data_IF_644746218957
#
_entry.id   IF_644746218957
#
_cell.length_a   1.000
_cell.length_b   1.000
_cell.length_c   1.000
_cell.angle_alpha   90.00
_cell.angle_beta   90.00
_cell.angle_gamma   90.00
#
_symmetry.space_group_name_H-M   'P 1'
#
loop_
_entity.id
_entity.type
_entity.pdbx_description
1 polymer ?
#
# COMPACT_ATOMS: atom_id res chain seq x y z
N UNK A 1 5.54 25.54 -21.20
CA UNK A 1 5.95 25.61 -21.27
C UNK A 1 6.27 24.83 -20.72
N UNK A 2 6.34 24.96 -20.68
CA UNK A 2 6.86 24.13 -19.93
C UNK A 2 6.20 22.51 -19.84
N UNK A 3 6.66 22.38 -20.02
CA UNK A 3 6.47 21.24 -20.14
C UNK A 3 7.26 21.14 -19.21
N UNK A 4 7.78 21.18 -18.19
CA UNK A 4 8.31 19.78 -17.32
C UNK A 4 7.28 20.01 -16.13
N UNK A 5 6.38 21.14 -16.36
CA UNK A 5 5.43 20.89 -15.40
C UNK A 5 4.94 19.80 -15.77
N UNK A 6 4.34 19.26 -16.89
CA UNK A 6 3.31 18.48 -17.08
C UNK A 6 3.50 16.76 -16.60
N UNK A 7 4.83 16.82 -16.49
CA UNK A 7 5.11 15.23 -15.73
C UNK A 7 4.86 15.42 -13.92
N UNK A 8 4.89 16.52 -13.79
CA UNK A 8 4.30 16.86 -12.44
C UNK A 8 2.87 16.62 -12.02
N UNK A 9 1.79 16.90 -13.47
CA UNK A 9 0.70 16.60 -13.47
C UNK A 9 0.49 14.96 -13.41
N UNK A 10 1.21 13.92 -13.98
CA UNK A 10 1.11 12.81 -14.03
C UNK A 10 0.95 12.21 -12.70
N UNK A 11 -0.23 11.37 -12.62
CA UNK A 11 -0.63 10.90 -11.10
C UNK A 11 0.35 9.29 -10.86
N UNK A 12 0.65 9.48 -9.71
CA UNK A 12 1.51 7.97 -9.21
C UNK A 12 0.06 7.19 -9.17
N UNK A 13 0.05 6.69 -9.88
CA UNK A 13 -1.20 5.92 -10.06
C UNK A 13 -0.18 3.79 -9.90
N UNK A 14 -1.08 3.09 -8.90
CA UNK A 14 -0.81 1.82 -8.71
C UNK A 14 -1.79 0.67 -8.76
N UNK A 15 -2.04 -0.37 -8.79
CA UNK A 15 -2.78 -1.59 -9.00
C UNK A 15 -2.63 -1.84 -7.60
N UNK A 16 -3.97 -2.11 -6.94
CA UNK A 16 -3.54 -2.78 -5.76
C UNK A 16 -5.01 -3.58 -5.53
N UNK A 17 -4.34 -4.65 -4.75
CA UNK A 17 -5.69 -6.08 -4.79
C UNK A 17 -5.49 -5.80 -3.43
N UNK A 18 -6.58 -6.39 -2.61
CA UNK A 18 -6.52 -6.17 -1.47
C UNK A 18 -7.14 -7.95 -0.84
N UNK A 19 -6.56 -8.53 -0.14
CA UNK A 19 -6.54 -9.98 0.42
C UNK A 19 -7.89 -10.30 0.88
N UNK A 20 -7.91 -11.59 0.28
CA UNK A 20 -9.47 -11.76 0.70
C UNK A 20 -10.85 -11.26 0.16
N UNK A 21 -10.38 -9.57 -0.64
CA UNK A 21 -11.57 -9.34 -1.07
C UNK A 21 -11.92 -9.89 -2.41
N UNK A 22 -13.21 -9.67 -2.84
CA UNK A 22 -13.95 -10.25 -3.85
C UNK A 22 -13.96 -9.30 -5.15
N UNK A 23 -13.02 -8.42 -4.97
CA UNK A 23 -12.92 -6.89 -6.74
C UNK A 23 -10.92 -8.19 -6.58
N UNK A 24 -10.40 -7.84 -7.71
CA UNK A 24 -9.33 -7.92 -8.47
C UNK A 24 -8.38 -6.51 -8.09
N UNK A 25 -7.32 -6.49 -8.99
CA UNK A 25 -6.64 -5.39 -8.49
C UNK A 25 -7.29 -4.07 -9.40
N UNK A 26 -7.42 -2.86 -8.54
CA UNK A 26 -7.87 -1.50 -8.59
C UNK A 26 -7.04 -0.29 -8.96
N UNK A 27 -7.19 0.00 -9.75
CA UNK A 27 -6.36 1.29 -9.54
C UNK A 27 -6.22 2.50 -8.70
N UNK A 28 -5.15 2.65 -8.02
CA UNK A 28 -5.75 4.31 -6.90
C UNK A 28 -4.20 4.90 -7.23
N UNK A 29 -4.84 5.86 -6.84
CA UNK A 29 -3.98 7.11 -7.37
C UNK A 29 -3.41 7.28 -5.52
N UNK A 30 -2.17 7.60 -5.70
CA UNK A 30 -1.49 7.91 -4.24
C UNK A 30 -0.56 9.06 -4.66
N UNK A 31 -1.75 10.33 -3.54
CA UNK A 31 -1.65 11.56 -3.55
C UNK A 31 -0.23 12.03 -3.00
N UNK A 32 0.21 11.00 -2.27
CA UNK A 32 2.00 11.69 -1.69
C UNK A 32 2.06 10.23 -1.61
N UNK A 33 3.21 10.09 -2.62
CA UNK A 33 4.30 8.91 -2.50
C UNK A 33 5.45 8.85 -1.28
N UNK A 34 5.54 10.20 -1.06
CA UNK A 34 6.66 9.75 0.11
C UNK A 34 5.72 10.25 1.68
N UNK A 35 4.68 9.61 1.55
CA UNK A 35 4.59 9.30 2.95
C UNK A 35 4.74 8.10 3.50
N UNK A 36 4.57 7.71 4.57
CA UNK A 36 5.24 6.48 5.07
C UNK A 36 4.26 5.68 4.92
N UNK A 37 4.55 3.93 4.81
CA UNK A 37 3.77 2.96 4.21
C UNK A 37 2.79 3.56 5.46
N UNK A 38 2.90 3.31 6.94
CA UNK A 38 1.84 3.34 7.75
C UNK A 38 0.85 4.45 6.99
N UNK A 39 1.48 5.02 6.91
CA UNK A 39 0.09 6.44 6.59
C UNK A 39 -0.57 5.88 4.87
N UNK A 40 0.27 5.41 3.90
CA UNK A 40 -0.29 4.61 3.19
C UNK A 40 -1.33 3.89 3.11
N UNK A 41 -1.38 2.86 4.22
CA UNK A 41 -2.07 1.61 4.59
C UNK A 41 -3.04 2.42 5.11
N UNK A 42 -2.88 3.44 6.14
CA UNK A 42 -3.85 4.19 6.81
C UNK A 42 -5.38 5.18 5.79
N UNK A 43 -4.54 5.45 5.12
CA UNK A 43 -5.15 6.13 3.62
C UNK A 43 -6.48 5.06 3.13
N UNK A 44 -5.59 3.80 2.54
CA UNK A 44 -6.20 2.94 1.87
C UNK A 44 -7.49 2.25 2.67
N UNK A 45 -7.23 1.91 4.09
CA UNK A 45 -7.95 1.27 4.92
C UNK A 45 -9.21 2.08 5.03
N UNK A 46 -9.49 3.99 5.03
CA UNK A 46 -10.12 4.76 5.27
C UNK A 46 -10.96 4.75 3.76
N UNK A 47 -10.19 4.95 2.41
CA UNK A 47 -11.11 5.04 1.56
C UNK A 47 -12.01 3.97 1.08
N UNK A 48 -11.34 2.64 1.48
CA UNK A 48 -12.07 1.40 0.97
C UNK A 48 -12.45 1.31 2.18
N UNK A 49 -13.34 1.55 3.42
CA UNK A 49 -13.74 1.25 4.65
C UNK A 49 -13.75 0.41 4.49
N UNK A 50 -12.55 0.02 5.25
CA UNK A 50 -12.00 -1.78 5.94
C UNK A 50 -12.26 -1.84 7.08
N UNK A 51 -12.26 -2.96 7.69
CA UNK A 51 -12.53 -2.93 8.95
C UNK A 51 -11.43 -3.07 9.78
N UNK A 52 -11.34 -2.84 10.89
CA UNK A 52 -10.36 -2.38 11.77
C UNK A 52 -10.35 -3.34 12.89
N UNK A 53 -11.57 -4.56 12.90
CA UNK A 53 -11.64 -5.28 13.89
C UNK A 53 -11.98 -6.58 13.29
N UNK A 54 -11.79 -8.25 13.21
CA UNK A 54 -12.16 -9.23 12.93
C UNK A 54 -13.59 -9.59 13.94
N UNK A 55 -14.15 -10.78 13.51
CA UNK A 55 -15.87 -11.20 13.69
C UNK A 55 -15.39 -11.14 15.44
N UNK A 56 -14.03 -11.25 15.99
CA UNK A 56 -14.15 -11.81 16.93
C UNK A 56 -13.52 -10.74 18.29
N UNK A 57 -13.69 -9.56 17.06
CA UNK A 57 -13.30 -7.99 18.28
C UNK A 57 -11.38 -8.08 17.77
N UNK A 58 -11.20 -8.92 17.82
CA UNK A 58 -9.20 -8.66 17.46
C UNK A 58 -9.24 -7.38 16.37
N UNK A 59 -8.36 -6.40 16.99
CA UNK A 59 -7.52 -5.89 16.09
C UNK A 59 -6.67 -6.58 14.98
N UNK A 60 -6.73 -5.79 13.52
CA UNK A 60 -6.55 -6.49 12.55
C UNK A 60 -5.46 -5.49 11.97
N UNK A 61 -4.26 -6.12 11.90
CA UNK A 61 -3.18 -5.45 11.32
C UNK A 61 -3.20 -5.49 9.85
N UNK A 62 -2.68 -4.30 8.74
CA UNK A 62 -2.46 -4.67 7.65
C UNK A 62 -1.82 -4.27 7.43
N UNK A 63 -0.92 -4.88 6.12
CA UNK A 63 0.63 -4.46 5.27
C UNK A 63 0.54 -4.69 4.15
N UNK A 64 1.51 -4.10 3.74
CA UNK A 64 1.56 -3.65 2.46
C UNK A 64 2.57 -4.16 1.70
N UNK A 65 2.35 -5.06 0.68
CA UNK A 65 3.62 -6.14 -0.23
C UNK A 65 3.38 -5.30 -1.57
N UNK A 66 4.36 -5.79 -1.82
CA UNK A 66 4.96 -5.37 -3.74
C UNK A 66 4.78 -6.79 -4.31
N UNK A 67 3.66 -6.73 -5.34
CA UNK A 67 4.05 -8.18 -6.02
C UNK A 67 4.97 -7.70 -7.32
N UNK A 68 5.74 -8.64 -7.68
CA UNK A 68 6.92 -8.68 -8.21
C UNK A 68 6.59 -10.16 -9.49
N UNK A 69 6.26 -11.37 -9.28
CA UNK A 69 5.89 -12.31 -9.96
C UNK A 69 4.50 -12.58 -9.20
N UNK A 70 3.66 -13.05 -9.72
CA UNK A 70 2.64 -13.72 -9.77
C UNK A 70 2.76 -14.96 -9.17
N UNK A 71 3.84 -15.74 -8.89
CA UNK A 71 3.99 -17.17 -8.79
C UNK A 71 4.88 -16.71 -6.93
N UNK A 72 5.21 -16.07 -6.59
CA UNK A 72 5.67 -15.62 -5.82
C UNK A 72 5.12 -14.71 -4.39
N UNK A 73 5.52 -15.17 -3.30
CA UNK A 73 4.93 -14.25 -2.33
C UNK A 73 5.12 -12.54 -2.60
N UNK A 74 4.50 -11.84 -1.95
CA UNK A 74 4.74 -10.58 -1.78
C UNK A 74 5.85 -9.82 -1.89
N UNK A 75 6.48 -9.34 -1.47
CA UNK A 75 7.57 -8.62 -0.96
C UNK A 75 7.14 -7.60 -0.32
N UNK A 76 7.09 -7.75 1.30
CA UNK A 76 6.83 -6.51 2.29
C UNK A 76 7.10 -5.63 2.69
N UNK A 77 6.65 -4.83 2.19
CA UNK A 77 6.94 -3.19 2.52
C UNK A 77 7.51 -3.11 4.30
N UNK A 78 8.38 -2.89 4.78
CA UNK A 78 8.66 -2.76 6.03
C UNK A 78 8.01 -1.55 6.72
N UNK A 79 7.28 -1.43 7.61
CA UNK A 79 6.94 0.31 7.91
C UNK A 79 8.81 1.07 8.50
N UNK A 80 9.34 0.21 9.29
CA UNK A 80 10.21 1.03 9.64
C UNK A 80 11.91 0.17 9.12
N UNK A 81 12.70 0.83 8.73
CA UNK A 81 14.43 0.40 8.51
C UNK A 81 15.16 -0.37 9.78
N UNK A 82 16.22 -0.78 9.77
CA UNK A 82 16.67 -1.16 10.79
C UNK A 82 16.99 -0.26 11.89
N UNK A 83 17.23 0.92 11.44
CA UNK A 83 17.07 1.82 12.86
C UNK A 83 16.49 2.23 13.37
N UNK A 84 15.04 2.21 12.68
CA UNK A 84 13.64 2.46 13.27
C UNK A 84 12.89 3.49 12.47
N UNK A 85 13.66 4.02 11.47
CA UNK A 85 13.57 5.14 10.40
C UNK A 85 12.28 4.24 9.91
N UNK A 86 11.49 5.47 9.61
CA UNK A 86 9.88 5.50 8.69
C UNK A 86 10.04 5.44 7.57
N UNK A 87 9.89 4.15 6.63
CA UNK A 87 9.93 3.87 5.30
C UNK A 87 9.02 4.55 4.55
N UNK A 88 9.16 4.64 3.32
CA UNK A 88 8.29 5.17 2.26
C UNK A 88 8.00 4.30 1.14
N UNK A 89 6.93 4.86 -0.10
CA UNK A 89 6.99 3.84 -1.11
C UNK A 89 8.08 4.09 -2.08
N UNK A 90 8.67 5.82 -1.86
CA UNK A 90 9.89 6.00 -2.58
C UNK A 90 11.13 4.87 -1.82
N UNK A 91 11.31 4.86 -1.03
CA UNK A 91 12.26 4.51 -0.35
C UNK A 91 12.49 2.78 -0.74
N UNK A 92 11.33 2.14 -1.38
CA UNK A 92 11.22 0.66 -1.97
C UNK A 92 11.88 1.05 -3.47
N UNK A 93 11.40 1.82 -4.14
CA UNK A 93 11.62 2.61 -5.49
C UNK A 93 9.88 2.17 -6.12
N UNK A 94 9.15 2.25 -5.23
CA UNK A 94 7.50 1.92 -6.01
C UNK A 94 7.64 2.65 -7.23
N UNK A 95 7.03 2.67 -8.33
CA UNK A 95 6.94 3.08 -9.51
C UNK A 95 5.35 3.13 -9.86
N UNK A 96 5.09 4.26 -10.21
CA UNK A 96 3.38 4.23 -10.91
C UNK A 96 3.59 2.61 -12.12
N UNK A 97 2.38 2.55 -11.63
CA UNK A 97 1.83 1.44 -12.85
C UNK A 97 2.37 -0.13 -11.73
N UNK A 98 3.06 -0.18 -10.47
CA UNK A 98 3.46 -0.44 -10.19
C UNK A 98 2.32 -1.78 -8.89
N UNK A 99 2.36 -3.06 -9.05
CA UNK A 99 1.18 -4.09 -8.31
C UNK A 99 1.74 -3.96 -7.00
N UNK A 100 0.31 -3.93 -6.02
CA UNK A 100 1.03 -3.63 -4.44
C UNK A 100 -0.58 -4.51 -4.02
N UNK A 101 0.20 -4.93 -2.86
CA UNK A 101 -1.07 -5.98 -1.91
C UNK A 101 -1.49 -5.42 -0.73
N UNK A 102 -2.91 -5.16 -0.23
CA UNK A 102 -2.92 -5.11 1.02
C UNK A 102 -3.65 -6.31 1.93
N UNK A 103 -2.39 -6.65 2.60
CA UNK A 103 -2.80 -7.90 3.10
C UNK A 103 -3.32 -7.56 5.11
N UNK A 104 -4.15 -8.58 4.92
CA UNK A 104 -4.78 -8.41 6.59
C UNK A 104 -4.05 -9.42 7.38
N UNK A 105 -3.59 -8.93 8.57
CA UNK A 105 -3.00 -10.04 9.87
C UNK A 105 -4.02 -9.73 11.11
N UNK A 106 -4.61 -10.72 11.31
CA UNK A 106 -5.44 -10.87 12.45
C UNK A 106 -4.13 -10.88 13.57
N UNK A 107 -4.44 -9.66 14.36
CA UNK A 107 -3.63 -9.89 15.70
C UNK A 107 -4.29 -10.19 16.89
N UNK A 108 -3.25 -11.73 17.52
CA UNK A 108 -3.97 -12.57 18.54
C UNK A 108 -3.95 -11.89 19.74
N UNK A 109 -4.93 -11.80 20.65
CA UNK A 109 -5.51 -11.35 21.84
C UNK A 109 -4.53 -12.02 22.66
#
# INVERSE_FOLDING_TARGET
>A
MNDEEMYYDEDFIINLSIEGSSFEEVEVKVSDPYKTIRDQISSIVQVFELPKMDNGGNPIQYLLGQIIDDDEEPRILDFEDEDGREQTLMDYNIQPGDSLQLISVPIAG
#
